data_IF_553401819068
#
_entry.id   IF_553401819068
#
_cell.length_a   1.000
_cell.length_b   1.000
_cell.length_c   1.000
_cell.angle_alpha   90.00
_cell.angle_beta   90.00
_cell.angle_gamma   90.00
#
_symmetry.space_group_name_H-M   'P 1'
#
loop_
_entity.id
_entity.type
_entity.pdbx_description
1 polymer ?
#
# COMPACT_ATOMS: atom_id res chain seq x y z
N UNK A 1 -67.87 -48.42 -35.77
CA UNK A 1 -68.43 -47.13 -36.45
C UNK A 1 -66.66 -46.26 -36.29
N UNK A 2 -65.76 -46.40 -37.34
CA UNK A 2 -65.59 -45.56 -38.25
C UNK A 2 -64.92 -44.15 -37.42
N UNK A 3 -63.46 -44.08 -37.17
CA UNK A 3 -62.90 -43.26 -38.29
C UNK A 3 -61.22 -43.06 -38.12
N UNK A 4 -60.71 -43.31 -38.98
CA UNK A 4 -59.26 -42.99 -38.96
C UNK A 4 -58.60 -41.90 -39.05
N UNK A 5 -57.88 -41.46 -38.72
CA UNK A 5 -57.16 -40.05 -39.62
C UNK A 5 -55.03 -39.74 -39.28
N UNK A 6 -54.87 -40.12 -40.31
CA UNK A 6 -53.55 -40.02 -40.73
C UNK A 6 -52.30 -39.02 -39.96
N UNK A 7 -51.18 -39.41 -40.25
CA UNK A 7 -49.90 -39.22 -39.86
C UNK A 7 -49.67 -38.23 -40.58
N UNK A 8 -48.55 -37.12 -40.27
CA UNK A 8 -47.63 -36.81 -40.65
C UNK A 8 -46.69 -36.41 -39.94
N UNK A 9 -45.79 -36.75 -40.31
CA UNK A 9 -44.19 -36.90 -39.73
C UNK A 9 -43.58 -35.17 -40.18
N UNK A 10 -42.94 -34.18 -39.32
CA UNK A 10 -42.40 -33.07 -40.14
C UNK A 10 -41.34 -33.64 -39.07
N UNK A 11 -39.91 -33.89 -39.57
CA UNK A 11 -38.89 -33.54 -39.32
C UNK A 11 -38.10 -32.11 -39.27
N UNK A 12 -37.82 -31.76 -37.68
CA UNK A 12 -36.84 -30.80 -37.61
C UNK A 12 -35.05 -30.55 -37.11
N UNK A 13 -34.74 -30.02 -38.32
CA UNK A 13 -33.23 -29.87 -38.33
C UNK A 13 -32.58 -29.80 -37.39
N UNK A 14 -32.20 -30.23 -36.44
CA UNK A 14 -31.12 -30.06 -35.42
C UNK A 14 -30.08 -29.01 -36.15
N UNK A 15 -29.79 -27.47 -35.70
CA UNK A 15 -28.77 -26.93 -36.04
C UNK A 15 -28.11 -26.65 -34.73
N UNK A 16 -26.49 -27.45 -35.04
CA UNK A 16 -25.45 -27.08 -33.84
C UNK A 16 -25.10 -25.87 -34.17
N UNK A 17 -25.45 -24.95 -32.97
CA UNK A 17 -24.57 -23.87 -32.82
C UNK A 17 -23.49 -24.57 -32.03
N UNK A 18 -22.21 -24.50 -32.29
CA UNK A 18 -21.17 -23.96 -31.72
C UNK A 18 -20.49 -22.92 -31.34
N UNK A 19 -20.90 -22.91 -30.18
CA UNK A 19 -20.85 -21.11 -29.29
C UNK A 19 -19.30 -21.46 -29.06
N UNK A 20 -18.41 -20.62 -29.46
CA UNK A 20 -17.20 -20.41 -29.13
C UNK A 20 -16.60 -19.73 -27.71
N UNK A 21 -16.61 -19.82 -26.78
CA UNK A 21 -15.93 -19.36 -25.57
C UNK A 21 -14.95 -19.06 -25.44
N UNK A 22 -15.03 -17.46 -25.61
CA UNK A 22 -13.39 -16.64 -25.60
C UNK A 22 -13.14 -16.81 -23.84
N UNK A 23 -12.55 -17.45 -23.88
CA UNK A 23 -11.78 -17.47 -22.17
C UNK A 23 -10.42 -16.18 -22.50
N UNK A 24 -11.59 -14.99 -21.75
CA UNK A 24 -11.04 -14.23 -21.14
C UNK A 24 -10.26 -14.12 -20.57
N UNK A 25 -8.67 -14.64 -20.23
CA UNK A 25 -8.29 -14.79 -19.50
C UNK A 25 -7.86 -13.26 -18.55
N UNK A 26 -8.59 -12.93 -18.11
CA UNK A 26 -8.82 -11.63 -17.39
C UNK A 26 -7.89 -12.18 -16.17
N UNK A 27 -6.86 -10.75 -16.21
CA UNK A 27 -5.49 -11.00 -14.86
C UNK A 27 -6.85 -10.21 -13.69
N UNK A 28 -6.82 -11.44 -12.76
CA UNK A 28 -7.83 -10.54 -11.42
C UNK A 28 -6.66 -9.84 -10.74
N UNK A 29 -7.21 -8.44 -11.04
CA UNK A 29 -6.42 -7.53 -10.19
C UNK A 29 -6.86 -8.08 -8.56
N UNK A 30 -6.11 -8.07 -7.88
CA UNK A 30 -7.04 -8.42 -6.27
C UNK A 30 -7.17 -7.37 -5.99
N UNK A 31 -8.38 -6.55 -6.28
CA UNK A 31 -9.40 -5.28 -6.23
C UNK A 31 -8.81 -4.73 -4.95
N UNK A 32 -8.90 -5.59 -3.71
CA UNK A 32 -8.74 -5.04 -2.93
C UNK A 32 -6.99 -3.92 -2.12
N UNK A 33 -5.96 -4.72 -2.76
CA UNK A 33 -4.97 -4.33 -2.30
C UNK A 33 -4.37 -3.08 -3.54
N UNK A 34 -4.75 -3.04 -4.23
CA UNK A 34 -4.38 -2.46 -5.56
C UNK A 34 -5.24 -0.38 -5.44
N UNK A 35 -6.07 -0.58 -4.61
CA UNK A 35 -6.93 0.90 -4.39
C UNK A 35 -6.40 1.09 -3.09
N UNK A 36 -7.04 2.58 -3.47
CA UNK A 36 -6.59 3.81 -1.90
C UNK A 36 -6.91 3.61 -0.83
N UNK A 37 -6.80 3.56 -0.10
CA UNK A 37 -7.20 3.06 1.18
C UNK A 37 -7.53 4.70 1.81
N UNK A 38 -8.32 4.44 2.87
CA UNK A 38 -8.38 5.77 3.96
C UNK A 38 -7.19 5.63 4.50
N UNK A 39 -6.02 6.30 4.84
CA UNK A 39 -4.91 6.27 5.40
C UNK A 39 -3.66 6.39 4.67
N UNK A 40 -4.51 5.34 3.70
CA UNK A 40 -3.14 5.81 2.06
C UNK A 40 -2.42 7.09 2.25
N UNK A 41 -1.12 6.86 1.53
CA UNK A 41 -0.31 7.88 0.82
C UNK A 41 0.38 7.45 -0.42
N UNK A 42 -0.01 8.36 -1.40
CA UNK A 42 0.03 7.58 -2.61
C UNK A 42 0.98 8.74 -3.80
N UNK A 43 2.11 8.36 -4.63
CA UNK A 43 2.67 8.78 -5.53
C UNK A 43 3.05 8.22 -6.73
N UNK A 44 3.24 9.03 -7.49
CA UNK A 44 3.55 9.43 -9.14
C UNK A 44 1.56 9.05 -9.81
N UNK A 45 2.09 8.53 -11.16
CA UNK A 45 0.38 8.63 -11.86
C UNK A 45 -0.53 7.37 -11.36
N UNK A 46 -1.73 7.99 -11.46
CA UNK A 46 -2.71 6.91 -10.78
C UNK A 46 -3.29 5.63 -11.95
N UNK A 47 -2.92 6.41 -13.22
CA UNK A 47 -3.30 5.11 -14.33
C UNK A 47 -1.97 4.55 -14.86
N UNK A 48 -0.70 4.39 -14.42
CA UNK A 48 0.48 3.65 -14.14
C UNK A 48 -0.09 2.40 -14.81
N UNK A 49 1.17 1.56 -15.19
CA UNK A 49 0.50 0.46 -15.46
C UNK A 49 1.33 -0.73 -14.39
N UNK A 50 1.84 -0.53 -13.66
CA UNK A 50 2.20 -1.12 -12.25
C UNK A 50 1.81 -0.32 -11.16
N UNK A 51 0.87 -0.76 -10.07
CA UNK A 51 0.93 -0.54 -8.81
C UNK A 51 1.39 -1.13 -7.90
N UNK A 52 2.36 -0.83 -6.72
CA UNK A 52 2.88 -0.73 -6.14
C UNK A 52 2.54 -0.54 -4.61
N UNK A 53 2.27 -2.07 -3.57
CA UNK A 53 2.01 -1.45 -2.49
C UNK A 53 2.52 -1.66 -1.46
N UNK A 54 3.31 -0.82 -0.48
CA UNK A 54 3.80 -1.12 0.50
C UNK A 54 3.40 -0.89 1.79
N UNK A 55 3.57 -1.87 2.48
CA UNK A 55 2.36 -1.89 4.11
C UNK A 55 4.29 -1.61 4.72
N UNK A 56 3.72 -0.70 5.69
CA UNK A 56 4.89 0.17 6.38
C UNK A 56 4.65 0.52 7.40
N UNK A 57 5.44 0.25 8.43
CA UNK A 57 5.61 1.80 10.02
C UNK A 57 6.23 2.60 9.91
N UNK A 58 6.71 4.25 10.08
CA UNK A 58 7.21 5.01 10.34
C UNK A 58 8.17 4.55 11.44
N UNK A 59 7.73 3.45 12.61
CA UNK A 59 8.32 2.90 13.66
C UNK A 59 9.29 1.53 13.55
N UNK A 60 9.02 0.91 12.16
CA UNK A 60 10.00 -0.42 12.36
C UNK A 60 10.75 0.17 11.49
N UNK A 61 12.08 -0.41 12.31
CA UNK A 61 13.45 -0.35 11.81
C UNK A 61 13.78 -0.82 10.58
N UNK A 62 13.42 -2.29 10.10
CA UNK A 62 13.64 -2.43 8.76
C UNK A 62 12.93 -1.78 7.96
N UNK A 63 11.84 -1.14 8.11
CA UNK A 63 11.25 -0.19 7.07
C UNK A 63 11.66 0.94 7.18
N UNK A 64 12.74 1.32 7.78
CA UNK A 64 13.66 2.48 8.14
C UNK A 64 15.05 2.68 7.08
N UNK A 65 15.19 1.37 7.30
CA UNK A 65 16.14 0.64 6.30
C UNK A 65 16.69 0.81 4.99
N UNK A 66 15.02 0.38 5.17
CA UNK A 66 14.51 -0.07 2.88
C UNK A 66 14.16 1.38 2.83
N UNK A 67 13.52 2.26 3.28
CA UNK A 67 13.20 3.80 3.28
C UNK A 67 14.38 4.50 2.74
N UNK A 68 15.71 4.00 3.44
CA UNK A 68 17.48 4.83 3.12
C UNK A 68 17.45 4.27 1.47
N UNK A 69 17.64 2.81 2.09
CA UNK A 69 17.94 2.10 0.87
C UNK A 69 17.90 2.35 -0.42
N UNK A 70 16.49 1.80 -0.59
CA UNK A 70 15.93 1.13 -1.84
C UNK A 70 14.96 2.69 -2.53
N UNK A 71 14.19 2.93 -1.54
CA UNK A 71 12.87 4.19 -2.14
C UNK A 71 13.70 5.38 -2.99
N UNK A 72 14.55 5.96 -2.67
CA UNK A 72 15.16 7.02 -3.16
C UNK A 72 15.24 6.71 -5.32
N UNK A 73 16.06 5.36 -5.12
CA UNK A 73 16.41 4.67 -6.14
C UNK A 73 14.80 4.62 -6.39
N UNK A 74 14.14 3.69 -6.36
CA UNK A 74 12.66 3.68 -6.52
C UNK A 74 11.90 4.65 -7.15
N UNK A 75 12.01 5.30 -6.22
CA UNK A 75 11.08 6.85 -6.93
C UNK A 75 11.64 7.07 -7.96
N UNK A 76 12.86 7.29 -8.30
CA UNK A 76 13.22 7.77 -9.16
C UNK A 76 13.12 7.15 -10.50
N UNK A 77 13.37 5.77 -10.71
CA UNK A 77 13.52 4.89 -11.56
C UNK A 77 11.81 4.27 -12.09
N UNK A 78 11.05 4.53 -10.89
CA UNK A 78 9.94 3.70 -11.21
C UNK A 78 8.42 4.82 -11.21
N UNK A 79 8.78 5.82 -10.26
CA UNK A 79 7.31 6.36 -9.88
C UNK A 79 7.47 8.00 -10.25
N UNK A 80 8.87 8.59 -10.64
CA UNK A 80 8.68 10.05 -11.46
C UNK A 80 9.05 9.75 -12.36
N UNK A 81 8.83 8.31 -13.05
CA UNK A 81 9.04 7.82 -15.06
C UNK A 81 7.68 7.46 -15.31
N UNK A 82 6.63 7.52 -14.23
CA UNK A 82 5.05 6.66 -14.55
C UNK A 82 5.13 5.80 -14.50
N UNK A 83 6.27 4.80 -14.75
CA UNK A 83 5.99 3.34 -14.88
C UNK A 83 5.29 2.39 -13.60
N UNK A 84 5.08 3.27 -12.11
CA UNK A 84 4.63 2.85 -10.97
C UNK A 84 3.87 3.81 -10.72
N UNK A 85 2.28 3.39 -10.25
CA UNK A 85 1.74 4.21 -9.36
C UNK A 85 2.05 3.56 -7.83
N UNK A 86 2.96 4.17 -6.89
CA UNK A 86 3.18 3.79 -5.70
C UNK A 86 2.02 4.06 -4.36
N UNK A 87 1.78 3.04 -3.45
CA UNK A 87 0.41 3.60 -2.35
C UNK A 87 1.54 2.85 -1.73
N UNK A 88 1.83 3.98 -0.11
CA UNK A 88 1.83 3.66 1.08
C UNK A 88 0.70 3.25 2.07
N UNK A 89 0.62 1.77 2.73
CA UNK A 89 -0.19 1.83 3.31
C UNK A 89 0.25 1.43 5.25
N UNK A 90 0.08 2.33 5.27
CA UNK A 90 0.27 2.81 7.09
C UNK A 90 -0.26 1.02 7.64
N UNK A 91 0.93 0.43 8.36
CA UNK A 91 0.51 -0.75 9.79
C UNK A 91 1.65 -0.40 10.82
N UNK A 92 0.26 -0.49 12.24
CA UNK A 92 0.95 -0.62 13.35
C UNK A 92 2.13 -1.49 13.52
N UNK A 93 3.25 -1.48 13.33
CA UNK A 93 4.40 -2.13 14.02
C UNK A 93 5.58 -1.42 14.93
N UNK A 94 6.51 -2.15 15.06
CA UNK A 94 7.05 -1.22 15.90
C UNK A 94 6.61 -0.35 17.30
N UNK A 95 6.87 0.02 17.51
CA UNK A 95 6.01 1.58 18.75
C UNK A 95 5.28 1.86 18.33
N UNK A 96 3.57 1.35 18.65
CA UNK A 96 2.31 1.57 18.16
C UNK A 96 2.15 3.38 17.88
N UNK A 97 2.58 4.06 19.66
CA UNK A 97 2.14 5.32 19.66
C UNK A 97 2.72 6.10 18.89
N UNK A 98 4.59 5.66 18.87
CA UNK A 98 5.08 6.54 17.57
C UNK A 98 4.56 5.93 15.47
N UNK A 99 4.00 5.10 15.57
CA UNK A 99 3.23 4.62 14.63
C UNK A 99 2.33 5.55 13.92
N UNK A 100 1.12 5.49 14.95
CA UNK A 100 0.30 5.95 15.09
C UNK A 100 0.69 7.66 14.89
N UNK A 101 1.34 8.39 15.54
CA UNK A 101 1.57 9.77 15.63
C UNK A 101 2.31 10.27 14.33
N UNK A 102 3.29 8.91 14.30
CA UNK A 102 3.65 9.60 12.42
C UNK A 102 3.46 9.62 11.35
N UNK A 103 2.12 8.42 11.48
CA UNK A 103 1.29 8.45 10.02
C UNK A 103 0.27 9.89 9.70
N UNK A 104 -0.34 9.76 11.30
CA UNK A 104 -1.15 11.13 11.60
C UNK A 104 -0.68 12.37 11.32
N UNK A 105 0.72 12.64 11.70
CA UNK A 105 1.83 13.44 11.51
C UNK A 105 1.82 14.01 9.80
N UNK A 106 1.99 12.71 8.81
CA UNK A 106 2.48 12.91 7.20
C UNK A 106 0.95 12.91 7.02
N UNK A 107 0.19 12.73 7.44
CA UNK A 107 -1.24 13.00 6.79
C UNK A 107 -1.60 14.51 7.04
N UNK A 108 -1.66 14.93 7.90
CA UNK A 108 -1.82 16.42 8.53
C UNK A 108 -0.66 17.81 7.59
N UNK A 109 0.53 17.09 7.23
CA UNK A 109 1.72 17.49 6.39
C UNK A 109 0.84 17.79 4.91
N UNK A 110 -0.19 17.04 4.73
CA UNK A 110 -0.71 17.01 2.94
C UNK A 110 0.11 16.55 1.96
N UNK A 111 -0.29 16.21 1.11
CA UNK A 111 0.19 15.19 0.01
C UNK A 111 1.52 15.22 -0.38
N UNK A 112 1.95 16.48 -0.58
CA UNK A 112 2.91 17.27 -1.39
C UNK A 112 4.61 17.12 0.06
N UNK A 113 4.06 17.11 1.41
CA UNK A 113 4.73 16.79 1.89
C UNK A 113 4.30 15.72 3.15
N UNK A 114 3.89 14.44 2.73
CA UNK A 114 3.92 13.48 3.26
C UNK A 114 4.70 12.51 3.44
N UNK A 115 4.94 11.67 2.06
CA UNK A 115 6.66 11.15 2.37
C UNK A 115 7.58 12.10 2.76
N UNK A 116 8.40 13.27 2.59
CA UNK A 116 8.83 13.93 3.76
C UNK A 116 8.88 13.53 4.73
N UNK A 117 7.69 13.91 5.52
CA UNK A 117 7.71 13.50 7.00
C UNK A 117 7.95 11.88 7.37
N UNK A 118 7.68 10.62 6.45
CA UNK A 118 7.72 9.91 6.59
C UNK A 118 9.44 9.63 6.54
N UNK A 119 9.78 9.61 5.49
CA UNK A 119 11.42 9.86 5.53
C UNK A 119 12.40 10.24 6.73
N UNK A 120 11.27 11.47 6.94
CA UNK A 120 12.59 12.46 8.33
C UNK A 120 11.79 11.75 9.52
N UNK A 121 10.80 10.92 9.67
CA UNK A 121 10.51 10.19 11.02
C UNK A 121 11.20 9.04 10.90
N UNK A 122 11.56 8.35 9.93
CA UNK A 122 12.64 6.95 9.76
C UNK A 122 13.69 6.84 10.45
N UNK A 123 14.49 8.40 9.53
CA UNK A 123 15.46 8.82 9.88
C UNK A 123 15.66 9.22 11.21
N UNK A 124 15.10 9.36 11.77
CA UNK A 124 14.95 10.03 13.12
C UNK A 124 14.76 8.49 14.28
N UNK A 125 14.55 7.11 14.06
CA UNK A 125 14.39 6.18 14.95
C UNK A 125 15.23 6.23 16.10
N UNK A 126 16.75 6.18 15.42
CA UNK A 126 17.60 6.72 16.71
C UNK A 126 17.30 7.95 17.77
N UNK A 127 17.29 9.05 17.25
CA UNK A 127 17.42 10.10 17.87
C UNK A 127 16.06 9.86 19.02
N UNK A 128 14.99 9.09 18.72
CA UNK A 128 13.93 9.09 19.28
C UNK A 128 13.63 8.01 20.32
N UNK A 129 14.76 7.06 19.76
CA UNK A 129 14.77 5.95 20.91
C UNK A 129 15.88 6.23 22.03
N UNK A 130 17.15 7.00 22.29
CA UNK A 130 18.02 7.59 22.96
C UNK A 130 17.79 6.42 24.07
N UNK A 131 18.05 5.19 24.22
CA UNK A 131 19.50 4.32 24.80
C UNK A 131 18.21 3.55 25.61
N UNK A 132 17.01 3.38 25.68
CA UNK A 132 15.68 3.25 26.03
C UNK A 132 16.06 1.28 25.40
N UNK A 133 14.89 0.67 25.83
CA UNK A 133 14.28 -0.51 24.86
C UNK A 133 13.63 0.40 23.43
N UNK A 134 14.09 -0.33 22.49
CA UNK A 134 13.29 0.33 20.88
C UNK A 134 11.77 0.60 20.73
N UNK A 135 11.21 -0.09 22.09
CA UNK A 135 9.66 0.12 22.37
C UNK A 135 9.05 1.51 22.93
N UNK A 136 10.32 2.10 24.02
CA UNK A 136 9.90 3.16 24.65
C UNK A 136 10.09 4.80 24.10
N UNK A 137 11.01 4.45 23.15
CA UNK A 137 10.87 5.77 22.16
C UNK A 137 11.06 7.04 23.31
N UNK A 138 11.85 7.40 24.46
CA UNK A 138 11.66 8.25 25.19
C UNK A 138 11.53 9.68 24.70
N UNK A 139 12.36 10.15 23.78
CA UNK A 139 12.30 11.19 23.26
C UNK A 139 11.11 11.22 21.54
N UNK A 140 10.35 10.76 21.57
CA UNK A 140 9.74 10.96 20.28
C UNK A 140 9.11 11.74 20.16
N UNK A 141 8.55 12.91 21.18
CA UNK A 141 7.59 13.73 20.70
C UNK A 141 8.37 14.76 20.72
N UNK A 142 9.57 15.06 20.94
CA UNK A 142 10.47 16.55 20.84
C UNK A 142 10.86 16.38 19.27
N UNK A 143 11.16 15.01 18.96
CA UNK A 143 11.95 14.87 17.38
C UNK A 143 9.97 15.18 16.76
N UNK A 144 9.31 14.50 17.07
CA UNK A 144 7.84 14.63 16.28
C UNK A 144 7.63 16.03 16.03
N UNK A 145 7.48 16.88 16.94
CA UNK A 145 7.17 18.05 17.16
C UNK A 145 8.47 18.96 16.06
N UNK A 146 9.57 18.92 16.01
CA UNK A 146 10.57 19.36 15.28
C UNK A 146 10.47 19.12 13.48
N UNK A 147 10.17 18.12 13.38
CA UNK A 147 9.41 17.36 12.08
C UNK A 147 8.56 17.98 11.42
N UNK A 148 7.07 18.16 12.52
CA UNK A 148 6.10 18.82 11.83
C UNK A 148 6.42 20.31 11.79
N UNK A 149 7.40 21.11 12.55
CA UNK A 149 7.45 22.62 12.10
C UNK A 149 8.54 22.67 11.30
N UNK A 150 9.48 21.85 10.67
CA UNK A 150 10.47 21.68 9.43
C UNK A 150 8.96 21.55 8.03
N UNK A 151 8.02 21.45 8.55
CA UNK A 151 7.14 21.11 7.31
C UNK A 151 5.88 22.18 7.26
N UNK A 152 5.97 23.00 8.47
CA UNK A 152 5.28 24.62 8.53
C UNK A 152 4.33 24.34 9.29
N UNK A 153 3.87 22.95 10.28
CA UNK A 153 2.63 23.11 11.37
C UNK A 153 3.43 23.57 12.64
N UNK A 154 2.66 24.43 13.31
CA UNK A 154 2.74 24.63 14.78
C UNK A 154 2.61 23.55 15.68
N UNK A 155 3.01 23.63 16.56
CA UNK A 155 2.81 22.48 17.65
C UNK A 155 1.49 22.38 18.29
N UNK A 156 0.39 23.55 17.97
CA UNK A 156 -0.89 23.50 18.73
C UNK A 156 -1.20 22.28 17.23
N UNK A 157 -0.87 23.00 15.84
CA UNK A 157 -1.38 22.12 14.82
C UNK A 157 -1.01 20.42 14.83
N UNK A 158 0.38 20.53 15.41
CA UNK A 158 0.82 19.38 15.57
C UNK A 158 0.11 17.88 16.71
N UNK A 159 -0.26 18.57 17.91
CA UNK A 159 -0.83 18.22 19.06
C UNK A 159 -2.35 17.60 18.97
N UNK A 160 -3.37 18.74 17.72
CA UNK A 160 -4.43 18.35 17.62
C UNK A 160 -4.20 17.16 16.06
N UNK A 161 -3.34 17.34 15.54
CA UNK A 161 -3.29 16.07 14.32
C UNK A 161 -2.78 14.46 15.03
N UNK A 162 -2.04 14.66 15.98
CA UNK A 162 -1.50 13.25 16.54
C UNK A 162 -2.76 13.08 17.68
N UNK A 163 -3.65 13.39 18.16
CA UNK A 163 -4.80 13.22 18.88
C UNK A 163 -6.25 13.30 18.18
N UNK A 164 -5.98 13.23 16.82
CA UNK A 164 -7.38 12.83 16.02
C UNK A 164 -8.02 11.54 16.16
N UNK A 165 -9.23 11.82 17.18
CA UNK A 165 -9.81 10.54 17.36
C UNK A 165 -9.85 9.45 16.00
N UNK A 166 -10.61 10.70 15.00
CA UNK A 166 -10.85 10.04 13.77
C UNK A 166 -9.76 9.64 12.67
N UNK A 167 -8.79 10.40 12.94
CA UNK A 167 -7.03 9.44 12.01
C UNK A 167 -6.77 8.45 12.97
N UNK A 168 -7.07 8.64 14.32
CA UNK A 168 -6.39 6.96 15.11
C UNK A 168 -7.71 5.75 14.76
N UNK A 169 -8.98 6.14 14.44
CA UNK A 169 -9.53 4.85 14.28
C UNK A 169 -9.14 4.50 12.32
N UNK A 170 -9.15 5.19 11.62
CA UNK A 170 -8.21 5.41 10.32
C UNK A 170 -7.68 4.58 10.33
N UNK A 171 -6.21 4.98 11.41
CA UNK A 171 -5.13 3.68 11.25
C UNK A 171 -5.40 2.14 12.11
N UNK A 172 -6.58 2.21 12.82
CA UNK A 172 -6.92 0.97 13.39
C UNK A 172 -7.55 0.36 12.50
N UNK A 173 -8.21 1.06 11.45
CA UNK A 173 -9.11 0.22 10.62
C UNK A 173 -8.30 -0.50 9.56
N UNK A 174 -7.07 0.36 9.26
CA UNK A 174 -6.03 0.07 8.30
C UNK A 174 -4.97 -1.31 8.50
N UNK A 175 -4.91 -0.97 9.97
CA UNK A 175 -4.21 -2.30 10.48
C UNK A 175 -5.05 -3.68 10.50
N UNK A 176 -6.01 -3.67 11.03
CA UNK A 176 -7.10 -4.79 11.12
C UNK A 176 -7.16 -5.43 9.48
N UNK A 177 -7.37 -4.31 8.40
CA UNK A 177 -7.33 -4.40 7.20
C UNK A 177 -6.38 -5.30 6.83
N UNK A 178 -5.04 -4.83 7.15
CA UNK A 178 -3.63 -5.36 6.75
C UNK A 178 -3.70 -6.47 7.24
N UNK A 179 -3.72 -7.17 8.53
CA UNK A 179 -3.80 -8.43 9.16
C UNK A 179 -4.74 -9.41 8.12
N UNK A 180 -5.62 -8.70 7.62
CA UNK A 180 -6.74 -9.69 6.69
C UNK A 180 -6.60 -9.63 5.23
N UNK A 181 -5.75 -8.75 5.10
CA UNK A 181 -5.05 -8.85 3.79
C UNK A 181 -3.70 -9.96 3.73
N UNK A 182 -3.43 -11.34 4.86
CA UNK A 182 -2.34 -11.20 5.24
C UNK A 182 -1.24 -11.33 5.28
N UNK A 183 -1.16 -9.95 5.67
CA UNK A 183 0.45 -8.97 5.89
C UNK A 183 0.56 -9.33 7.51
N UNK A 184 1.85 -9.96 7.97
CA UNK A 184 1.80 -10.39 9.07
C UNK A 184 3.22 -9.77 9.41
N UNK A 185 3.71 -8.36 9.02
CA UNK A 185 4.91 -7.59 9.05
C UNK A 185 5.21 -6.52 7.95
N UNK A 186 6.01 -5.68 8.77
CA UNK A 186 6.53 -4.57 7.55
C UNK A 186 7.83 -4.74 7.67
N UNK A 187 8.88 -4.21 6.34
CA UNK A 187 7.60 -3.80 5.26
C UNK A 187 7.39 -5.18 4.13
N UNK A 188 6.01 -5.07 3.93
CA UNK A 188 5.73 -6.29 2.47
C UNK A 188 5.01 -5.14 1.92
N UNK A 189 5.46 -5.63 0.49
CA UNK A 189 4.93 -5.24 -0.44
C UNK A 189 4.35 -6.28 -1.95
N UNK A 190 2.91 -5.41 -2.12
CA UNK A 190 2.59 -5.94 -3.59
C UNK A 190 2.79 -5.25 -4.52
N UNK A 191 2.72 -6.00 -5.45
CA UNK A 191 2.69 -5.09 -7.12
C UNK A 191 1.79 -6.18 -7.66
N UNK A 192 1.04 -5.33 -8.14
CA UNK A 192 -0.53 -5.57 -8.67
C UNK A 192 -1.48 -6.60 -8.54
N UNK A 193 -1.02 -6.58 -6.85
CA UNK A 193 -1.94 -7.17 -5.97
C UNK A 193 -0.89 -8.86 -5.83
N UNK A 194 0.14 -8.86 -5.97
CA UNK A 194 0.73 -9.83 -5.39
C UNK A 194 1.98 -9.68 -4.58
N UNK A 195 1.75 -10.37 -3.69
CA UNK A 195 2.71 -10.52 -2.33
C UNK A 195 4.12 -10.92 -3.25
N UNK A 196 4.92 -9.83 -2.58
CA UNK A 196 6.63 -10.33 -3.44
C UNK A 196 7.55 -10.96 -1.99
N UNK A 197 8.39 -11.65 -2.26
CA UNK A 197 9.29 -11.74 -1.41
C UNK A 197 10.38 -10.34 -1.28
N UNK A 198 11.02 -10.01 0.22
CA UNK A 198 11.92 -9.86 0.30
C UNK A 198 13.27 -10.36 0.53
N UNK A 199 14.36 -10.14 0.23
CA UNK A 199 15.24 -10.75 0.61
C UNK A 199 16.81 -9.87 0.78
N UNK A 200 17.14 -9.31 0.59
CA UNK A 200 18.01 -8.44 0.80
C UNK A 200 17.49 -6.82 1.48
N UNK A 201 16.45 -6.53 1.43
CA UNK A 201 15.54 -5.17 1.64
C UNK A 201 16.26 -3.77 0.98
N UNK A 202 16.84 -4.30 0.34
CA UNK A 202 17.11 -3.35 -1.20
C UNK A 202 16.63 -2.91 -2.34
N UNK A 203 16.91 -1.92 -3.45
CA UNK A 203 16.52 -1.98 -4.55
C UNK A 203 16.62 -3.36 -5.96
N UNK A 204 17.08 -4.15 -5.54
CA UNK A 204 16.99 -5.32 -6.47
C UNK A 204 15.63 -5.89 -5.91
N UNK A 205 15.25 -6.00 -4.78
CA UNK A 205 14.11 -6.85 -4.33
C UNK A 205 12.59 -6.46 -5.31
N UNK A 206 12.93 -4.91 -5.65
CA UNK A 206 11.54 -4.25 -5.92
C UNK A 206 11.93 -4.25 -8.07
N UNK A 207 13.65 -4.04 -8.19
CA UNK A 207 13.65 -4.39 -9.33
C UNK A 207 13.47 -5.34 -10.26
N UNK A 208 13.70 -6.86 -9.28
CA UNK A 208 13.52 -8.15 -9.92
C UNK A 208 12.12 -8.47 -10.09
N UNK A 209 11.38 -7.92 -9.29
CA UNK A 209 10.03 -8.02 -9.28
C UNK A 209 9.57 -7.09 -10.62
N UNK A 210 9.63 -6.09 -10.86
CA UNK A 210 8.78 -5.00 -11.60
C UNK A 210 9.62 -5.17 -13.11
N UNK A 211 10.76 -5.53 -13.02
CA UNK A 211 11.35 -5.63 -14.27
C UNK A 211 10.62 -6.35 -15.51
N UNK A 212 10.59 -7.51 -15.26
CA UNK A 212 9.37 -8.47 -16.06
C UNK A 212 8.19 -7.89 -16.04
N UNK A 213 7.42 -7.04 -15.75
CA UNK A 213 6.08 -6.34 -16.00
C UNK A 213 6.64 -5.42 -17.34
N UNK A 214 7.33 -4.40 -16.86
CA UNK A 214 7.80 -3.53 -18.05
C UNK A 214 8.08 -4.09 -19.60
N UNK A 215 8.52 -5.12 -19.68
CA UNK A 215 9.44 -5.69 -20.62
C UNK A 215 7.91 -5.86 -21.82
N UNK A 216 6.32 -6.50 -20.92
CA UNK A 216 5.61 -6.55 -21.85
C UNK A 216 4.43 -5.51 -22.19
#
# INVERSE_FOLDING_TARGET
>A
MFTTLHSTVRALALGTLAGIALLAAGCSKNPSTDQIGSGDMSAGKADAPITVVEYASVACPICARMNQAAMPQFMAKYVDTGKVHYIYRPMMTGNQQVSVAGHLLAQCAGPDKAFKVVDAIMRSQEEMDQGGPPEQYTNARPVLTRIAQSVGLSEDQFNKCVTDPKGIQVMNEAHDKAIKDGVDGTPTFFINGKKIPLQKYDISDLDNAIQPLLKK
#
